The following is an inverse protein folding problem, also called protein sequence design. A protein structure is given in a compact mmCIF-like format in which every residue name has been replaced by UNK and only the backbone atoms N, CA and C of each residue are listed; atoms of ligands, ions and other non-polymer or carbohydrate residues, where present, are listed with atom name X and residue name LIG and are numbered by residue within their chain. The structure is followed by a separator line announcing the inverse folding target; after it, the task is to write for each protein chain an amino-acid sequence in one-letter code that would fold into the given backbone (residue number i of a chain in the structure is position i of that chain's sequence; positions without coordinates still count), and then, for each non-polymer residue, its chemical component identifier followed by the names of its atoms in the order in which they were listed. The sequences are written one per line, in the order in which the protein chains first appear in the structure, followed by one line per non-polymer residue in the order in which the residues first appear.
data_IF_550247243459
#
_entry.id   IF_550247243459
#
_cell.length_a   1.000
_cell.length_b   1.000
_cell.length_c   1.000
_cell.angle_alpha   90.00
_cell.angle_beta   90.00
_cell.angle_gamma   90.00
#
_symmetry.space_group_name_H-M   'P 1'
#
loop_
_entity.id
_entity.type
_entity.pdbx_description
1 polymer ?
#
# COMPACT_ATOMS: atom_id res chain seq x y z
N UNK A 1 -14.98 -5.44 5.33
CA UNK A 1 -14.96 -5.87 3.98
C UNK A 1 -14.70 -7.46 3.90
N UNK A 2 -14.81 -8.26 2.57
CA UNK A 2 -14.86 -9.88 2.45
C UNK A 2 -13.85 -10.21 1.11
N UNK A 3 -12.93 -11.17 1.01
CA UNK A 3 -12.17 -11.84 -0.01
C UNK A 3 -13.30 -13.34 0.47
N UNK A 4 -13.60 -13.96 -1.31
CA UNK A 4 -14.05 -14.99 -1.54
C UNK A 4 -13.50 -15.25 -2.34
N UNK A 5 -12.50 -16.78 -2.22
CA UNK A 5 -11.90 -17.37 -3.30
C UNK A 5 -12.91 -18.54 -4.18
N UNK A 6 -13.17 -18.69 -4.96
CA UNK A 6 -14.22 -19.28 -5.28
C UNK A 6 -14.15 -21.11 -5.54
N UNK A 7 -12.68 -21.60 -5.06
CA UNK A 7 -12.35 -22.57 -4.94
C UNK A 7 -12.69 -23.03 -3.49
N UNK A 8 -12.90 -22.26 -2.21
CA UNK A 8 -12.69 -22.63 -0.90
C UNK A 8 -14.29 -22.16 -0.64
N UNK A 9 -14.41 -23.22 0.14
CA UNK A 9 -15.92 -22.54 1.39
C UNK A 9 -16.12 -21.62 2.19
N UNK A 10 -14.45 -20.99 2.48
CA UNK A 10 -14.59 -20.21 3.82
C UNK A 10 -14.22 -18.85 3.09
N UNK A 11 -14.84 -17.93 3.60
CA UNK A 11 -15.06 -16.39 2.75
C UNK A 11 -14.00 -16.11 4.00
N UNK A 12 -12.80 -15.14 3.49
CA UNK A 12 -11.99 -14.25 4.51
C UNK A 12 -13.01 -12.74 4.80
N UNK A 13 -12.87 -12.35 6.15
CA UNK A 13 -13.71 -11.33 6.45
C UNK A 13 -12.61 -10.60 6.92
N UNK A 14 -12.51 -9.29 6.42
CA UNK A 14 -11.54 -8.49 6.92
C UNK A 14 -12.39 -7.64 8.66
N UNK A 15 -11.88 -7.54 9.60
CA UNK A 15 -12.33 -6.64 10.52
C UNK A 15 -11.67 -6.34 11.74
N UNK A 16 -11.97 -5.55 12.43
CA UNK A 16 -11.00 -4.50 13.06
C UNK A 16 -10.25 -5.50 14.20
N UNK A 17 -10.53 -6.52 14.46
CA UNK A 17 -9.85 -7.28 15.74
C UNK A 17 -9.01 -8.46 15.41
N UNK A 18 -8.61 -8.96 13.87
CA UNK A 18 -8.00 -9.58 13.59
C UNK A 18 -7.41 -9.70 12.23
N UNK A 19 -5.72 -10.10 12.32
CA UNK A 19 -5.47 -10.13 10.66
C UNK A 19 -5.63 -11.51 10.69
N UNK A 20 -6.19 -11.11 9.05
CA UNK A 20 -6.19 -12.76 8.58
C UNK A 20 -4.63 -13.19 7.66
N UNK A 21 -4.67 -14.64 8.39
CA UNK A 21 -3.84 -15.26 7.33
C UNK A 21 -4.24 -16.18 6.50
N UNK A 22 -4.26 -16.18 5.39
CA UNK A 22 -4.14 -17.80 4.53
C UNK A 22 -2.86 -18.52 4.50
N UNK A 23 -2.87 -19.31 5.04
CA UNK A 23 -1.87 -20.83 5.03
C UNK A 23 -1.94 -21.84 4.46
N UNK A 24 -1.48 -21.87 2.94
CA UNK A 24 -1.12 -23.12 2.38
C UNK A 24 -0.43 -24.23 2.49
N UNK A 25 -0.68 -25.65 2.36
CA UNK A 25 0.19 -26.60 2.59
C UNK A 25 0.82 -26.96 1.10
N UNK A 26 -0.25 -27.28 0.33
CA UNK A 26 0.60 -27.33 -1.11
C UNK A 26 0.94 -26.61 -1.87
N UNK A 27 1.90 -26.88 -2.17
CA UNK A 27 2.72 -25.31 -3.16
C UNK A 27 2.33 -25.21 -3.78
N UNK A 28 1.51 -25.75 -4.76
CA UNK A 28 1.24 -25.50 -6.59
C UNK A 28 -0.08 -24.99 -6.23
N UNK A 29 -0.43 -25.17 -5.37
CA UNK A 29 -1.75 -24.26 -4.61
C UNK A 29 -1.29 -22.77 -4.46
N UNK A 30 -0.50 -22.72 -3.39
CA UNK A 30 0.04 -21.78 -3.01
C UNK A 30 0.63 -20.71 -3.66
N UNK A 31 1.38 -21.39 -4.80
CA UNK A 31 1.96 -20.02 -6.03
C UNK A 31 0.93 -20.34 -6.79
N UNK A 32 -0.51 -20.62 -7.63
CA UNK A 32 -1.52 -20.05 -8.34
C UNK A 32 -2.02 -18.94 -7.24
N UNK A 33 -2.82 -19.52 -5.86
CA UNK A 33 -3.04 -18.30 -5.25
C UNK A 33 -2.53 -16.95 -5.27
N UNK A 34 -0.72 -17.21 -4.96
CA UNK A 34 -0.10 -16.26 -4.58
C UNK A 34 0.13 -15.56 -5.90
N UNK A 35 -0.04 -15.83 -7.20
CA UNK A 35 0.37 -14.92 -8.57
C UNK A 35 -1.09 -14.85 -8.99
N UNK A 36 -2.22 -15.20 -8.70
CA UNK A 36 -3.61 -15.10 -8.67
C UNK A 36 -3.61 -13.74 -8.03
N UNK A 37 -3.46 -13.57 -7.06
CA UNK A 37 -3.69 -12.60 -6.06
C UNK A 37 -2.89 -11.36 -6.20
N UNK A 38 -1.49 -11.55 -7.25
CA UNK A 38 -0.56 -10.36 -7.57
C UNK A 38 -1.42 -10.44 -8.70
N UNK A 39 -1.39 -10.53 -9.49
CA UNK A 39 -2.23 -10.19 -10.90
C UNK A 39 -3.50 -9.69 -10.54
N UNK A 40 -4.48 -9.74 -9.96
CA UNK A 40 -5.63 -8.80 -9.69
C UNK A 40 -5.32 -7.49 -9.13
N UNK A 41 -4.20 -7.52 -7.96
CA UNK A 41 -3.81 -6.31 -7.42
C UNK A 41 -3.41 -5.40 -8.45
N UNK A 42 -2.40 -5.92 -9.77
CA UNK A 42 -1.79 -4.92 -10.69
C UNK A 42 -2.91 -5.16 -11.56
N UNK A 43 -3.96 -5.58 -11.64
CA UNK A 43 -5.34 -4.86 -12.41
C UNK A 43 -5.22 -5.90 -14.04
N UNK A 44 -4.72 -6.90 -13.95
CA UNK A 44 -4.06 -8.01 -15.18
C UNK A 44 -5.26 -9.56 -14.38
N UNK A 45 -6.23 -9.25 -15.10
CA UNK A 45 -7.25 -10.21 -15.72
C UNK A 45 -7.20 -11.71 -16.42
N UNK A 46 -6.11 -11.34 -17.30
CA UNK A 46 -5.95 -12.51 -18.27
C UNK A 46 -5.10 -13.18 -17.66
N UNK A 47 -5.34 -15.11 -17.93
CA UNK A 47 -4.96 -15.92 -17.26
C UNK A 47 -4.57 -16.24 -15.91
N UNK A 48 -5.58 -15.91 -14.85
CA UNK A 48 -5.84 -16.30 -13.64
C UNK A 48 -6.43 -17.78 -13.12
N UNK A 49 -5.86 -18.21 -12.45
CA UNK A 49 -6.02 -19.56 -12.04
C UNK A 49 -6.87 -19.98 -11.68
N UNK A 50 -6.87 -18.78 -10.02
CA UNK A 50 -7.90 -18.90 -9.00
C UNK A 50 -8.89 -17.84 -9.13
N UNK A 51 -10.38 -17.90 -9.18
CA UNK A 51 -11.14 -16.81 -9.31
C UNK A 51 -11.12 -16.34 -7.55
N UNK A 52 -10.91 -14.72 -7.54
CA UNK A 52 -10.98 -14.16 -6.05
C UNK A 52 -11.40 -12.88 -6.75
N UNK A 53 -12.42 -12.88 -5.62
CA UNK A 53 -13.43 -11.25 -5.57
C UNK A 53 -13.32 -10.69 -4.23
N UNK A 54 -13.65 -9.04 -4.07
CA UNK A 54 -13.85 -8.57 -3.24
C UNK A 54 -14.92 -8.33 -2.73
N UNK A 55 -15.28 -8.12 -1.71
CA UNK A 55 -16.95 -8.05 -1.43
C UNK A 55 -17.18 -6.59 -0.43
N UNK A 56 -17.64 -5.25 -0.60
CA UNK A 56 -18.34 -4.74 0.75
C UNK A 56 -19.32 -4.34 0.27
N UNK A 57 -20.31 -4.22 1.36
CA UNK A 57 -22.05 -4.57 1.42
C UNK A 57 -22.46 -5.53 0.15
N UNK A 58 -22.25 -6.42 0.24
CA UNK A 58 -22.71 -7.67 -0.43
C UNK A 58 -22.05 -7.16 -2.54
N UNK A 59 -21.62 -5.91 -2.07
CA UNK A 59 -21.37 -5.46 -3.92
C UNK A 59 -19.64 -6.30 -3.99
N UNK A 60 -19.69 -6.36 -5.37
CA UNK A 60 -17.85 -6.83 -6.15
C UNK A 60 -17.78 -5.79 -6.12
N UNK A 61 -16.35 -5.21 -5.15
CA UNK A 61 -15.16 -3.72 -5.14
C UNK A 61 -13.67 -4.44 -6.28
N UNK A 62 -13.43 -2.90 -6.94
CA UNK A 62 -12.27 -3.11 -7.92
C UNK A 62 -10.84 -4.16 -7.08
N UNK A 63 -10.77 -4.70 -7.46
CA UNK A 63 -9.25 -5.73 -6.54
C UNK A 63 -8.56 -4.55 -6.73
N UNK A 64 -7.76 -4.50 -7.68
CA UNK A 64 -6.39 -3.15 -7.78
C UNK A 64 -6.72 -2.41 -7.28
N UNK A 65 -7.84 -1.64 -6.83
CA UNK A 65 -8.32 0.02 -5.84
C UNK A 65 -7.88 -0.63 -4.67
N UNK A 66 -8.67 -1.57 -4.05
CA UNK A 66 -8.41 -1.59 -2.98
C UNK A 66 -7.45 -1.94 -2.37
N UNK A 67 -6.00 -2.87 -3.25
CA UNK A 67 -5.58 -3.58 -2.65
C UNK A 67 -4.06 -3.30 -2.74
N UNK A 68 -3.04 -3.63 -2.35
CA UNK A 68 -1.67 -3.83 -2.48
C UNK A 68 -0.90 -4.91 -1.89
N UNK A 69 0.06 -5.23 -3.23
CA UNK A 69 0.49 -6.62 -2.54
C UNK A 69 1.64 -6.31 -2.24
N UNK A 70 2.53 -6.82 -1.92
CA UNK A 70 4.09 -6.57 -1.81
C UNK A 70 4.83 -7.91 -1.34
N UNK A 71 5.18 -8.93 -2.03
CA UNK A 71 6.08 -10.21 -2.15
C UNK A 71 7.82 -9.77 -1.26
N UNK A 72 8.32 -9.00 -2.18
CA UNK A 72 9.64 -8.10 -1.77
C UNK A 72 9.73 -6.81 -1.21
N UNK A 73 9.02 -6.99 0.45
CA UNK A 73 9.24 -5.46 1.04
C UNK A 73 11.09 -5.46 1.26
N UNK A 74 11.98 -6.09 1.00
CA UNK A 74 13.18 -5.61 1.45
C UNK A 74 13.45 -4.70 0.20
N UNK A 75 13.32 -4.80 -1.03
CA UNK A 75 13.74 -4.05 -1.65
C UNK A 75 12.46 -2.68 -2.50
N UNK A 76 11.16 -2.94 -1.50
CA UNK A 76 10.14 -2.16 -1.96
C UNK A 76 10.50 -0.90 -2.09
N UNK A 77 10.37 -0.08 -3.22
CA UNK A 77 10.95 1.10 -3.66
C UNK A 77 9.32 2.34 -3.00
N UNK A 78 10.02 3.15 -1.89
CA UNK A 78 8.71 4.30 -1.67
C UNK A 78 8.75 5.36 -2.38
N UNK A 79 9.69 5.30 -3.55
CA UNK A 79 9.38 6.58 -4.15
C UNK A 79 9.28 6.01 -6.13
N UNK A 80 8.66 5.01 -6.05
CA UNK A 80 7.87 4.34 -6.96
C UNK A 80 6.25 5.17 -7.91
N UNK A 81 6.61 5.59 -8.76
CA UNK A 81 5.71 6.77 -9.32
C UNK A 81 4.17 7.16 -8.68
N UNK A 82 3.88 5.53 -8.81
CA UNK A 82 2.21 5.90 -8.08
C UNK A 82 2.81 6.36 -6.61
N UNK A 83 3.34 6.11 -5.52
CA UNK A 83 3.77 6.78 -3.91
C UNK A 83 4.50 8.44 -4.24
N UNK A 84 5.03 8.56 -5.28
CA UNK A 84 5.41 10.26 -5.82
C UNK A 84 4.55 10.78 -6.08
N UNK A 85 3.56 10.48 -6.75
CA UNK A 85 2.55 11.14 -7.15
C UNK A 85 1.55 11.40 -6.22
N UNK A 86 1.50 10.59 -5.01
CA UNK A 86 0.76 10.33 -4.02
C UNK A 86 1.65 11.61 -3.02
N UNK A 87 2.37 11.19 -2.58
CA UNK A 87 3.18 12.30 -2.13
C UNK A 87 3.04 13.98 -1.97
N UNK A 88 3.01 13.92 -3.32
CA UNK A 88 3.13 15.35 -3.80
C UNK A 88 1.63 15.80 -3.90
N UNK A 89 0.30 14.91 -4.43
CA UNK A 89 -1.17 14.99 -4.06
C UNK A 89 -0.87 15.67 -2.46
N UNK A 90 -0.63 14.85 -1.86
CA UNK A 90 -1.09 14.92 0.00
C UNK A 90 -0.18 16.31 0.35
N UNK A 91 1.22 16.52 0.13
CA UNK A 91 1.34 18.07 0.71
C UNK A 91 0.67 19.08 -0.50
N UNK A 92 0.36 18.63 -1.51
CA UNK A 92 -0.28 20.02 -2.28
C UNK A 92 -1.79 20.37 -1.02
N UNK A 93 -2.64 18.87 -1.20
CA UNK A 93 -3.79 18.68 -0.52
C UNK A 93 -3.20 19.28 0.95
N UNK A 94 -2.59 19.79 1.49
CA UNK A 94 -2.52 20.66 2.98
C UNK A 94 -2.53 22.15 2.33
N UNK A 95 -1.41 22.34 1.61
CA UNK A 95 -1.73 23.67 0.86
C UNK A 95 -3.04 24.12 0.90
N UNK A 96 -3.78 23.04 0.32
CA UNK A 96 -5.42 23.82 -0.65
C UNK A 96 -5.80 24.44 0.88
N UNK A 97 -5.68 23.42 1.52
CA UNK A 97 -6.32 23.55 3.27
C UNK A 97 -6.00 24.81 4.19
N UNK A 98 -4.63 25.07 4.14
CA UNK A 98 -4.15 26.54 4.85
C UNK A 98 -3.89 27.67 3.95
N UNK A 99 -5.19 28.06 3.93
CA UNK A 99 -4.91 29.40 2.75
C UNK A 99 -3.97 30.42 3.00
N UNK A 100 -3.24 30.68 3.98
CA UNK A 100 -1.94 31.66 4.55
C UNK A 100 -0.66 30.97 4.33
N UNK A 101 -0.58 29.97 3.92
CA UNK A 101 0.50 28.56 3.43
C UNK A 101 0.67 29.04 2.04
N UNK A 102 -0.34 29.06 1.57
CA UNK A 102 -0.44 28.80 -0.17
C UNK A 102 -0.38 30.38 -0.53
N UNK A 103 -0.79 31.38 0.21
CA UNK A 103 -0.89 32.58 -0.41
C UNK A 103 0.59 33.17 -0.21
N UNK A 104 1.22 32.70 0.84
CA UNK A 104 2.33 33.52 1.15
C UNK A 104 3.61 32.18 0.46
N UNK A 105 3.10 31.03 -0.24
CA UNK A 105 4.16 30.37 -1.24
C UNK A 105 3.83 30.90 -2.36
N UNK A 106 2.96 31.41 -2.92
CA UNK A 106 2.21 32.17 -3.82
C UNK A 106 3.24 33.43 -4.34
N UNK A 107 2.98 34.35 -3.35
CA UNK A 107 3.27 35.91 -2.98
C UNK A 107 5.44 35.27 -3.49
N UNK A 108 6.25 34.54 -2.90
CA UNK A 108 7.45 34.51 -2.61
C UNK A 108 7.51 34.05 -4.46
N UNK A 109 6.69 33.09 -5.06
CA UNK A 109 6.97 32.24 -6.73
C UNK A 109 6.89 34.09 -7.55
N UNK A 110 5.49 34.57 -7.34
CA UNK A 110 5.35 35.84 -7.54
C UNK A 110 6.52 36.35 -8.09
N UNK A 111 7.57 36.94 -6.63
CA UNK A 111 8.69 37.97 -6.89
C UNK A 111 9.61 37.00 -7.69
N UNK A 112 9.61 36.01 -7.65
CA UNK A 112 11.03 35.27 -8.60
C UNK A 112 10.46 36.04 -9.63
N UNK A 113 8.68 35.59 -10.40
CA UNK A 113 8.93 35.80 -11.70
C UNK A 113 8.94 37.24 -11.86
N UNK A 114 8.75 38.15 -10.99
CA UNK A 114 9.04 39.58 -11.72
C UNK A 114 10.75 40.21 -11.91
N UNK A 115 11.28 38.99 -10.62
CA UNK A 115 12.51 39.34 -11.24
C UNK A 115 13.12 38.53 -12.46
N UNK A 116 12.54 37.93 -12.69
CA UNK A 116 13.02 37.17 -14.32
C UNK A 116 12.35 37.94 -15.53
N UNK A 117 10.98 38.53 -15.20
CA UNK A 117 10.71 39.21 -16.07
C UNK A 117 11.30 40.79 -16.31
N UNK A 118 11.91 41.81 -15.12
CA UNK A 118 13.03 42.22 -15.71
C UNK A 118 14.16 42.69 -16.22
N UNK A 119 14.85 41.04 -16.09
CA UNK A 119 15.90 41.13 -17.14
C UNK A 119 15.63 41.08 -18.65
N UNK A 120 14.12 40.09 -18.41
CA UNK A 120 13.38 39.31 -19.74
C UNK A 120 13.32 41.19 -20.86
N UNK A 121 12.75 41.69 -20.07
CA UNK A 121 12.19 43.14 -20.90
C UNK A 121 13.00 43.78 -22.02
N UNK A 122 14.55 43.65 -21.68
CA UNK A 122 15.68 44.25 -22.45
C UNK A 122 15.95 43.17 -23.33
N UNK A 123 15.26 42.27 -23.75
CA UNK A 123 15.51 41.32 -24.60
C UNK A 123 14.48 41.80 -25.83
N UNK A 124 14.92 41.98 -27.15
CA UNK A 124 13.80 42.19 -28.22
C UNK A 124 13.07 41.04 -28.77
N UNK A 125 12.57 39.98 -27.71
CA UNK A 125 11.85 39.18 -28.19
C UNK A 125 10.74 38.76 -27.28
N UNK A 126 9.35 37.95 -27.98
CA UNK A 126 8.59 37.84 -27.26
C UNK A 126 9.13 36.43 -26.40
N UNK A 127 8.02 36.69 -24.51
CA UNK A 127 8.59 35.23 -23.90
C UNK A 127 6.93 34.96 -23.74
N UNK A 128 6.73 33.48 -23.68
CA UNK A 128 5.89 32.72 -22.93
C UNK A 128 6.09 31.46 -21.30
N UNK A 129 5.97 32.21 -20.31
CA UNK A 129 6.27 31.14 -19.35
C UNK A 129 4.82 30.76 -18.56
N UNK A 130 4.59 30.01 -17.89
CA UNK A 130 3.78 29.56 -16.55
C UNK A 130 3.89 31.12 -15.35
N UNK A 131 2.92 31.53 -15.41
CA UNK A 131 3.10 32.33 -14.95
C UNK A 131 2.48 32.30 -13.48
N UNK A 132 2.02 31.38 -13.22
CA UNK A 132 1.88 30.91 -11.74
C UNK A 132 2.68 28.85 -11.20
N UNK A 133 3.66 29.38 -10.67
CA UNK A 133 4.10 28.13 -9.97
C UNK A 133 2.92 27.43 -8.78
N UNK A 134 2.76 25.99 -9.41
CA UNK A 134 2.15 25.32 -8.61
C UNK A 134 2.78 24.69 -7.33
N UNK A 135 2.45 24.36 -6.21
CA UNK A 135 3.07 23.57 -5.00
C UNK A 135 3.76 22.40 -6.00
N UNK A 136 3.08 21.68 -6.55
CA UNK A 136 3.39 20.05 -7.20
C UNK A 136 4.65 20.65 -8.12
N UNK A 137 4.57 21.72 -8.60
CA UNK A 137 6.54 22.28 -9.39
C UNK A 137 7.23 22.31 -8.93
N UNK A 138 7.29 22.84 -7.41
CA UNK A 138 8.24 23.16 -6.55
C UNK A 138 8.60 21.75 -6.22
N UNK A 139 7.79 21.45 -5.39
CA UNK A 139 7.81 20.04 -4.69
C UNK A 139 9.17 18.87 -5.95
N UNK A 140 8.91 19.10 -7.40
CA UNK A 140 9.49 18.35 -8.09
C UNK A 140 10.73 18.85 -8.10
N UNK A 141 10.71 20.10 -8.09
CA UNK A 141 11.68 21.19 -8.49
C UNK A 141 12.71 20.62 -7.67
N UNK A 142 12.57 20.63 -6.07
CA UNK A 142 13.10 20.47 -5.06
C UNK A 142 13.60 18.65 -4.88
N UNK A 143 13.37 17.81 -6.18
CA UNK A 143 13.25 16.47 -5.65
C UNK A 143 12.63 15.66 -4.66
N UNK A 144 11.54 16.22 -4.08
CA UNK A 144 10.95 15.70 -2.77
C UNK A 144 10.84 14.28 -2.63
N UNK A 145 11.40 13.43 -2.05
CA UNK A 145 11.45 12.08 -1.70
C UNK A 145 11.23 11.24 -0.40
N UNK A 146 10.33 10.42 -0.14
CA UNK A 146 10.80 9.18 0.84
C UNK A 146 12.19 8.98 0.99
N UNK A 147 13.08 9.20 2.19
CA UNK A 147 13.90 9.14 2.65
C UNK A 147 14.12 7.33 2.53
N UNK A 148 15.35 6.66 1.79
CA UNK A 148 14.75 5.27 2.15
C UNK A 148 16.47 4.44 2.60
N UNK A 149 17.29 5.64 2.67
CA UNK A 149 18.39 5.55 3.40
C UNK A 149 18.74 4.95 5.19
N UNK A 150 19.33 3.61 5.63
CA UNK A 150 19.49 3.68 6.33
C UNK A 150 19.34 1.84 6.96
N UNK A 151 20.09 1.70 8.20
CA UNK A 151 20.04 0.07 8.79
C UNK A 151 18.34 0.28 9.12
N UNK A 152 17.27 -0.45 8.55
CA UNK A 152 16.08 -0.73 8.72
C UNK A 152 15.86 -2.03 8.76
N UNK A 153 15.21 -2.53 10.00
CA UNK A 153 14.58 -3.96 10.22
C UNK A 153 13.78 -4.07 8.82
N UNK A 154 13.21 -5.14 9.11
CA UNK A 154 12.21 -5.64 8.12
C UNK A 154 10.95 -4.95 8.72
N UNK A 155 10.89 -5.54 10.16
CA UNK A 155 9.33 -4.96 10.45
C UNK A 155 9.98 -3.31 10.28
N UNK A 156 10.40 -1.98 10.61
CA UNK A 156 10.43 -0.95 10.22
C UNK A 156 9.91 -0.67 8.31
N UNK A 157 10.49 -1.75 8.00
CA UNK A 157 9.80 -1.68 6.57
C UNK A 157 8.22 -1.70 6.54
N UNK A 158 8.14 -2.83 6.86
CA UNK A 158 6.65 -2.94 6.92
C UNK A 158 5.54 -1.93 7.36
N UNK A 159 6.12 -1.27 8.60
CA UNK A 159 5.40 -0.42 9.31
C UNK A 159 5.52 0.92 8.39
N UNK A 160 6.32 0.93 7.49
CA UNK A 160 6.31 2.61 6.88
C UNK A 160 5.81 1.76 5.62
N UNK A 161 5.56 0.58 4.81
CA UNK A 161 4.05 0.82 3.92
C UNK A 161 3.35 1.03 4.36
N UNK A 162 2.66 0.43 6.05
CA UNK A 162 1.32 0.70 6.36
C UNK A 162 0.90 2.16 6.26
N UNK A 163 1.83 2.83 6.17
CA UNK A 163 1.98 4.62 6.89
C UNK A 163 1.93 5.04 5.25
N UNK A 164 2.15 4.53 4.21
CA UNK A 164 1.99 5.19 2.97
C UNK A 164 0.86 4.64 2.42
N UNK A 165 0.65 3.45 3.07
CA UNK A 165 -0.90 3.32 2.51
C UNK A 165 -2.24 3.84 3.08
N UNK A 166 -1.80 3.97 4.35
CA UNK A 166 -2.48 5.02 5.57
C UNK A 166 -2.68 6.16 4.97
N UNK A 167 -1.81 7.00 4.69
CA UNK A 167 -1.65 8.42 5.05
C UNK A 167 -2.43 9.04 3.36
N UNK A 168 -1.99 8.12 2.02
CA UNK A 168 -1.95 8.04 1.13
C UNK A 168 -3.64 7.63 0.07
N UNK A 169 -3.89 6.90 1.01
CA UNK A 169 -4.94 5.93 0.94
C UNK A 169 -4.85 5.10 0.03
N UNK A 170 -3.88 4.28 -0.42
CA UNK A 170 -3.42 3.99 -1.54
C UNK A 170 -4.20 2.14 -1.87
N UNK A 171 -4.37 1.60 -0.66
CA UNK A 171 -5.25 0.20 -0.73
C UNK A 171 -6.23 0.25 0.75
N UNK A 172 -6.74 -0.35 0.90
CA UNK A 172 -7.57 -1.00 2.36
C UNK A 172 -7.06 -2.10 2.57
N UNK A 173 -6.66 -3.03 1.46
CA UNK A 173 -5.86 -4.65 1.65
C UNK A 173 -4.38 -4.48 1.30
N UNK A 174 -3.33 -5.03 2.33
CA UNK A 174 -2.16 -5.22 2.12
C UNK A 174 -2.00 -6.55 2.14
N UNK A 175 -1.42 -7.30 0.78
CA UNK A 175 -0.80 -8.27 1.00
C UNK A 175 -0.08 -8.63 1.40
N UNK A 176 0.79 -9.99 2.43
CA UNK A 176 2.16 -9.92 2.66
C UNK A 176 2.52 -11.25 2.14
N UNK A 177 3.61 -11.68 1.53
CA UNK A 177 4.01 -13.54 1.22
C UNK A 177 5.02 -13.75 2.33
N UNK A 178 5.03 -14.97 2.85
CA UNK A 178 5.74 -15.45 3.86
C UNK A 178 6.35 -14.52 4.50
N UNK A 179 6.03 -13.41 5.46
CA UNK A 179 5.96 -12.32 6.15
C UNK A 179 7.22 -13.16 7.77
N UNK A 180 5.83 -14.06 8.33
CA UNK A 180 6.26 -15.05 9.35
C UNK A 180 7.38 -15.75 9.34
N UNK A 181 8.11 -15.83 8.05
CA UNK A 181 9.85 -16.51 8.12
C UNK A 181 10.67 -15.75 8.41
N UNK A 182 10.23 -14.32 8.53
CA UNK A 182 11.24 -13.24 8.79
C UNK A 182 11.30 -12.47 10.03
N UNK A 183 9.75 -12.41 10.69
CA UNK A 183 9.82 -11.65 11.60
C UNK A 183 9.46 -12.93 13.05
N UNK A 184 10.07 -12.39 14.38
CA UNK A 184 9.85 -13.34 15.35
C UNK A 184 8.24 -12.93 15.75
N UNK A 185 7.58 -13.62 16.68
CA UNK A 185 6.38 -13.61 16.87
C UNK A 185 6.08 -12.10 17.51
N UNK A 186 7.09 -11.81 18.17
CA UNK A 186 6.87 -10.68 19.01
C UNK A 186 6.51 -9.30 18.28
N UNK A 187 7.57 -9.36 17.42
CA UNK A 187 7.55 -8.42 15.94
C UNK A 187 6.25 -8.52 14.91
N UNK A 188 5.81 -9.53 14.81
CA UNK A 188 4.63 -9.97 14.07
C UNK A 188 3.09 -9.38 14.88
N UNK A 189 3.44 -9.64 16.24
CA UNK A 189 2.01 -8.92 16.87
C UNK A 189 2.20 -7.59 16.93
N UNK A 190 3.21 -6.90 17.36
CA UNK A 190 3.63 -5.60 16.44
C UNK A 190 3.15 -4.99 15.47
N UNK A 191 3.73 -6.02 14.28
CA UNK A 191 2.95 -5.51 13.08
C UNK A 191 1.62 -5.26 13.09
N UNK A 192 0.83 -6.91 13.68
CA UNK A 192 -0.51 -6.60 13.92
C UNK A 192 -1.06 -5.45 14.18
N UNK A 193 -0.73 -4.73 15.23
CA UNK A 193 -1.19 -3.80 16.13
C UNK A 193 -1.48 -2.67 15.42
N UNK A 194 0.03 -2.47 14.67
CA UNK A 194 -0.13 -1.30 14.19
C UNK A 194 -0.92 -1.08 12.83
N UNK A 195 -1.19 -2.18 11.98
CA UNK A 195 -1.78 -2.17 10.67
C UNK A 195 -3.32 -1.90 11.15
N UNK A 196 -3.80 -2.69 12.26
CA UNK A 196 -5.45 -2.44 12.63
C UNK A 196 -4.92 -0.84 13.28
N UNK A 197 -4.41 0.02 14.42
CA UNK A 197 -4.65 0.90 14.23
C UNK A 197 -4.36 2.15 13.14
N UNK A 198 -3.64 1.61 12.43
CA UNK A 198 -4.07 2.60 10.71
C UNK A 198 -5.00 1.96 10.13
N UNK A 199 -5.97 1.29 10.91
CA UNK A 199 -7.08 0.76 9.35
C UNK A 199 -6.08 0.47 7.95
N UNK A 200 -5.06 -0.37 8.19
CA UNK A 200 -4.77 -1.18 6.84
C UNK A 200 -5.09 -2.91 7.10
N UNK A 201 -6.03 -3.33 6.47
CA UNK A 201 -5.68 -4.79 6.51
C UNK A 201 -4.97 -5.73 6.27
N UNK A 202 -4.43 -6.34 6.76
CA UNK A 202 -3.37 -7.39 6.52
C UNK A 202 -4.19 -8.82 6.22
N UNK A 203 -3.42 -9.54 4.47
CA UNK A 203 -3.59 -10.80 4.91
C UNK A 203 -2.42 -11.16 4.47
N UNK A 204 -1.82 -12.61 5.80
CA UNK A 204 -0.68 -12.97 5.45
C UNK A 204 -1.00 -13.99 4.15
N UNK A 205 0.02 -14.28 3.56
CA UNK A 205 -0.16 -15.56 2.80
C UNK A 205 1.13 -16.15 2.81
N UNK A 206 0.94 -17.01 3.62
CA UNK A 206 1.86 -18.06 3.95
C UNK A 206 2.04 -19.20 3.67
N UNK A 207 3.60 -20.04 3.25
CA UNK A 207 3.34 -21.70 2.63
C UNK A 207 3.90 -22.57 3.99
N UNK A 208 3.57 -23.59 4.42
CA UNK A 208 3.85 -24.29 4.32
C UNK A 208 2.80 -25.55 5.58
N UNK A 209 3.60 -26.38 6.45
CA UNK A 209 2.14 -27.33 7.32
C UNK A 209 1.87 -26.08 8.91
N UNK A 210 0.98 -26.50 9.32
CA UNK A 210 -0.03 -25.45 10.44
C UNK A 210 1.50 -25.21 11.24
N UNK A 211 1.19 -23.76 11.31
CA UNK A 211 1.81 -23.14 12.73
C UNK A 211 0.64 -22.89 13.57
N UNK A 212 1.43 -22.68 14.55
CA UNK A 212 0.57 -21.77 15.96
C UNK A 212 -0.14 -20.23 16.09
N UNK A 213 -0.73 -20.65 15.90
CA UNK A 213 -1.98 -19.03 16.20
C UNK A 213 -1.62 -18.45 16.86
N UNK A 214 -1.04 -17.38 16.38
CA UNK A 214 -0.49 -15.75 17.29
C UNK A 214 -1.84 -15.37 17.59
N UNK A 215 -1.40 -14.29 18.82
CA UNK A 215 -2.55 -13.27 19.28
C UNK A 215 -3.08 -12.28 17.64
N UNK A 216 -3.92 -11.72 18.13
CA UNK A 216 -4.69 -10.86 16.68
C UNK A 216 -4.57 -11.46 15.38
N UNK A 217 -4.51 -12.80 15.12
CA UNK A 217 -4.64 -13.22 14.30
C UNK A 217 -5.84 -14.58 13.89
N UNK A 218 -6.28 -14.68 12.96
CA UNK A 218 -7.06 -15.76 12.37
C UNK A 218 -6.54 -16.18 11.48
N UNK A 219 -6.33 -17.83 11.37
CA UNK A 219 -5.84 -18.63 10.39
C UNK A 219 -7.05 -19.61 9.44
N UNK A 220 -7.25 -19.19 8.39
CA UNK A 220 -7.45 -20.24 7.66
C UNK A 220 -6.46 -21.07 6.77
N UNK A 221 -6.48 -22.33 7.49
CA UNK A 221 -5.06 -23.39 7.03
C UNK A 221 -5.64 -24.11 5.96
N UNK A 222 -5.08 -24.49 5.01
CA UNK A 222 -5.37 -25.49 3.73
C UNK A 222 -4.34 -26.17 3.84
N UNK A 223 -4.61 -28.07 4.45
CA UNK A 223 -3.95 -29.11 4.27
C UNK A 223 -3.75 -29.95 2.68
N UNK A 224 -2.91 -30.85 2.40
CA UNK A 224 -2.70 -31.44 1.20
C UNK A 224 -3.75 -32.06 0.73
N UNK A 225 -4.47 -32.55 1.12
CA UNK A 225 -5.90 -33.16 0.68
C UNK A 225 -7.38 -31.97 0.73
N UNK A 226 -6.85 -30.60 0.51
CA UNK A 226 -7.46 -29.04 0.27
C UNK A 226 -8.58 -29.32 1.20
N UNK A 227 -8.80 -29.94 2.39
CA UNK A 227 -9.48 -29.55 3.41
C UNK A 227 -9.35 -28.47 3.88
N UNK A 228 -9.96 -27.45 4.69
CA UNK A 228 -9.73 -25.89 4.93
C UNK A 228 -10.15 -26.08 6.89
N UNK A 229 -8.99 -25.24 7.35
CA UNK A 229 -9.33 -25.47 8.73
C UNK A 229 -9.44 -24.08 9.27
N UNK A 230 -10.12 -23.64 9.85
CA UNK A 230 -10.55 -22.05 10.79
C UNK A 230 -9.99 -22.53 12.26
N UNK A 231 -8.66 -21.35 12.55
CA UNK A 231 -7.40 -21.82 13.79
C UNK A 231 -7.80 -21.00 14.44
N UNK A 232 -8.13 -20.59 16.05
CA UNK A 232 -7.89 -19.49 16.66
C UNK A 232 -7.11 -19.88 18.10
N UNK A 233 -6.34 -18.92 18.10
CA UNK A 233 -5.61 -18.64 19.55
C UNK A 233 -6.39 -19.28 20.47
N UNK A 234 -6.16 -19.93 21.57
CA UNK A 234 -6.89 -20.71 22.46
C UNK A 234 -6.89 -20.05 23.71
#
# INVERSE_FOLDING_TARGET
MKMRILSFETEISFCDDYVEVLQIEEQKLFGSLVNSIYRLSNGIEEGIAEQIVLLEEEKIINFSKETMFVMDFMNFDFNQRKIQNELYRYVDGVYALEFEKLDAFQTVFYNVCLDVSDILVELPFEFEWKEQVEVIDYLKMIGLRIKQHGEQTILERLLLIIDIIHYFKMAKILFLVNVKSFLSNAELVELYKYSKYKKVDLLLLENGPEKEVLEYERVLFVDRDFDEFLLYNK
#
